data_IF_876742497672
#
_entry.id   IF_876742497672
#
_cell.length_a   1.000
_cell.length_b   1.000
_cell.length_c   1.000
_cell.angle_alpha   90.00
_cell.angle_beta   90.00
_cell.angle_gamma   90.00
#
_symmetry.space_group_name_H-M   'P 1'
#
loop_
_entity.id
_entity.type
_entity.pdbx_description
1 polymer ?
#
# COMPACT_ATOMS: atom_id res chain seq x y z
N UNK A 1 -42.68 18.75 24.88
CA UNK A 1 -42.62 18.07 23.82
C UNK A 1 -41.41 18.22 22.73
N UNK A 2 -41.47 19.77 21.82
CA UNK A 2 -40.81 20.60 21.37
C UNK A 2 -38.80 20.86 21.92
N UNK A 3 -38.47 20.20 23.32
CA UNK A 3 -37.22 20.12 23.95
C UNK A 3 -36.99 18.54 23.75
N UNK A 4 -37.51 17.59 23.49
CA UNK A 4 -37.82 16.05 23.55
C UNK A 4 -36.66 15.88 22.30
N UNK A 5 -37.79 16.68 20.99
CA UNK A 5 -37.69 16.61 19.43
C UNK A 5 -36.52 17.47 19.13
N UNK A 6 -35.91 18.32 19.89
CA UNK A 6 -34.54 19.26 19.29
C UNK A 6 -33.42 18.37 19.90
N UNK A 7 -33.45 17.36 20.66
CA UNK A 7 -32.62 16.65 21.98
C UNK A 7 -32.32 15.46 20.62
N UNK A 8 -33.34 15.03 20.36
CA UNK A 8 -33.18 13.62 19.36
C UNK A 8 -32.59 14.30 18.64
N UNK A 9 -33.15 15.51 17.75
CA UNK A 9 -32.59 15.79 16.16
C UNK A 9 -30.88 16.27 16.75
N UNK A 10 -30.52 16.75 17.44
CA UNK A 10 -29.30 16.77 17.56
C UNK A 10 -28.36 15.91 17.99
N UNK A 11 -28.46 14.54 18.78
CA UNK A 11 -28.11 13.69 18.93
C UNK A 11 -28.27 12.78 17.76
N UNK A 12 -28.97 12.85 17.06
CA UNK A 12 -28.61 12.33 15.45
C UNK A 12 -27.75 12.75 14.60
N UNK A 13 -27.88 14.25 14.42
CA UNK A 13 -26.81 15.12 14.18
C UNK A 13 -25.19 14.80 14.78
N UNK A 14 -25.25 15.34 15.47
CA UNK A 14 -23.46 14.88 15.97
C UNK A 14 -23.63 12.83 15.92
N UNK A 15 -24.47 11.96 16.00
CA UNK A 15 -23.99 11.24 15.82
C UNK A 15 -23.42 10.60 14.52
N UNK A 16 -24.04 11.36 13.44
CA UNK A 16 -24.01 10.89 12.19
C UNK A 16 -22.49 11.97 11.77
N UNK A 17 -22.59 13.06 12.55
CA UNK A 17 -21.25 13.81 11.74
C UNK A 17 -19.99 13.10 12.80
N UNK A 18 -19.75 12.90 13.84
CA UNK A 18 -18.74 11.61 14.74
C UNK A 18 -18.60 10.78 14.10
N UNK A 19 -19.58 9.83 13.50
CA UNK A 19 -19.23 8.73 12.72
C UNK A 19 -18.95 9.05 10.94
N UNK A 20 -19.01 9.71 10.67
CA UNK A 20 -18.35 10.18 9.49
C UNK A 20 -17.04 10.34 9.15
N UNK A 21 -16.71 11.76 10.68
CA UNK A 21 -15.56 12.30 10.67
C UNK A 21 -14.56 11.08 11.21
N UNK A 22 -15.09 9.96 12.15
CA UNK A 22 -14.09 9.14 12.61
C UNK A 22 -13.87 8.13 10.99
N UNK A 23 -14.91 7.89 10.67
CA UNK A 23 -15.23 6.62 9.37
C UNK A 23 -13.79 7.62 8.56
N UNK A 24 -14.11 8.43 8.04
CA UNK A 24 -12.98 9.18 6.80
C UNK A 24 -11.48 8.96 7.22
N UNK A 25 -11.39 9.53 8.64
CA UNK A 25 -9.99 9.56 9.14
C UNK A 25 -9.49 8.37 9.11
N UNK A 26 -9.49 7.36 10.02
CA UNK A 26 -9.15 5.98 10.36
C UNK A 26 -8.75 5.57 8.52
N UNK A 27 -10.60 5.27 7.67
CA UNK A 27 -10.17 4.83 6.57
C UNK A 27 -8.80 5.65 5.66
N UNK A 28 -8.82 6.62 5.74
CA UNK A 28 -7.50 7.63 5.50
C UNK A 28 -6.66 6.91 5.95
N UNK A 29 -6.20 7.22 7.01
CA UNK A 29 -5.18 6.38 7.84
C UNK A 29 -5.01 5.14 7.43
N UNK A 30 -5.89 4.17 7.54
CA UNK A 30 -5.17 2.86 7.38
C UNK A 30 -4.81 2.64 5.41
N UNK A 31 -5.63 3.48 4.76
CA UNK A 31 -5.01 3.19 3.51
C UNK A 31 -3.88 3.72 3.31
N UNK A 32 -3.43 5.13 3.26
CA UNK A 32 -2.52 5.63 3.58
C UNK A 32 -0.92 4.92 3.78
N UNK A 33 -1.33 4.02 5.11
CA UNK A 33 -0.21 3.71 5.85
C UNK A 33 0.14 1.74 4.91
N UNK A 34 -1.40 0.99 4.18
CA UNK A 34 -0.64 -0.13 3.42
C UNK A 34 -0.34 0.43 2.33
N UNK A 35 -0.80 1.32 2.01
CA UNK A 35 -0.33 1.92 0.51
C UNK A 35 1.28 2.46 0.37
N UNK A 36 1.93 2.77 1.42
CA UNK A 36 3.32 3.26 1.99
C UNK A 36 3.81 1.99 2.18
N UNK A 37 3.83 1.00 2.94
CA UNK A 37 4.31 -0.28 3.06
C UNK A 37 4.70 -1.89 2.51
N UNK A 38 3.06 -1.03 1.22
CA UNK A 38 2.78 -1.85 -0.06
C UNK A 38 4.10 -1.31 -0.90
N UNK A 39 4.19 -0.02 -0.94
CA UNK A 39 5.36 -0.19 -1.94
C UNK A 39 6.46 0.36 -1.53
N UNK A 40 7.08 0.59 -0.76
CA UNK A 40 7.87 0.33 -0.25
C UNK A 40 8.61 -1.34 -0.09
N UNK A 41 7.61 -1.81 0.50
CA UNK A 41 8.08 -3.58 -0.39
C UNK A 41 8.37 -3.46 -1.70
N UNK A 42 7.82 -3.03 -2.85
CA UNK A 42 7.52 -3.41 -4.08
C UNK A 42 9.16 -2.81 -4.16
N UNK A 43 8.61 -1.67 -4.20
CA UNK A 43 10.41 -1.03 -4.19
C UNK A 43 11.86 -1.68 -3.98
N UNK A 44 11.64 -2.46 -2.39
CA UNK A 44 12.86 -2.95 -2.60
C UNK A 44 12.88 -4.19 -3.23
N UNK A 45 11.93 -5.38 -3.48
CA UNK A 45 11.80 -6.29 -4.84
C UNK A 45 12.39 -5.69 -5.70
N UNK A 46 12.17 -4.86 -6.27
CA UNK A 46 12.52 -3.64 -7.53
C UNK A 46 14.17 -3.50 -7.64
N UNK A 47 14.50 -2.75 -6.60
CA UNK A 47 15.81 -3.09 -5.99
C UNK A 47 16.70 -4.09 -6.24
N UNK A 48 16.65 -5.16 -5.46
CA UNK A 48 16.81 -6.58 -5.81
C UNK A 48 17.16 -6.79 -6.75
N UNK A 49 16.21 -6.95 -7.84
CA UNK A 49 15.88 -7.65 -8.79
C UNK A 49 17.36 -6.57 -9.81
N UNK A 50 16.97 -5.35 -10.16
CA UNK A 50 18.11 -4.47 -10.32
C UNK A 50 19.41 -4.66 -10.35
N UNK A 51 19.51 -4.78 -8.71
CA UNK A 51 21.30 -5.62 -8.71
C UNK A 51 21.55 -6.76 -9.40
N UNK A 52 20.60 -7.55 -8.81
CA UNK A 52 20.90 -9.37 -10.14
C UNK A 52 21.32 -8.95 -11.29
N UNK A 53 20.43 -8.43 -11.93
CA UNK A 53 20.73 -8.25 -13.56
C UNK A 53 21.78 -7.17 -13.81
N UNK A 54 22.06 -6.60 -12.87
CA UNK A 54 23.49 -5.64 -13.16
C UNK A 54 24.75 -6.50 -12.91
N UNK A 55 24.87 -7.35 -11.59
CA UNK A 55 25.75 -8.38 -11.51
C UNK A 55 25.93 -8.94 -12.35
N UNK A 56 25.04 -9.69 -12.63
CA UNK A 56 24.90 -10.75 -13.72
C UNK A 56 25.94 -10.41 -15.06
N UNK A 57 24.95 -9.34 -15.73
CA UNK A 57 25.53 -8.72 -16.54
C UNK A 57 27.23 -8.19 -16.76
N UNK A 58 27.19 -7.52 -15.73
CA UNK A 58 29.22 -7.40 -15.10
C UNK A 58 29.99 -8.39 -15.70
N UNK A 59 29.30 -9.56 -15.06
CA UNK A 59 30.09 -10.84 -14.78
C UNK A 59 30.01 -11.88 -16.44
N UNK A 60 28.95 -12.12 -16.71
CA UNK A 60 28.44 -12.94 -17.46
C UNK A 60 28.67 -12.09 -19.31
N UNK A 61 28.12 -10.78 -19.03
CA UNK A 61 28.12 -10.22 -20.25
C UNK A 61 26.25 -10.10 -20.20
N UNK A 62 25.67 -10.32 -22.07
CA UNK A 62 24.47 -10.02 -22.33
C UNK A 62 24.10 -11.44 -21.87
N UNK A 63 22.34 -11.08 -21.01
CA UNK A 63 21.70 -11.69 -20.67
C UNK A 63 20.38 -12.38 -21.71
N UNK A 64 20.25 -13.63 -22.09
CA UNK A 64 19.37 -13.81 -23.06
C UNK A 64 17.79 -13.28 -22.43
N UNK A 65 17.02 -12.53 -23.31
CA UNK A 65 15.17 -12.29 -22.97
C UNK A 65 14.63 -13.09 -22.23
N UNK A 66 14.92 -14.29 -21.66
CA UNK A 66 13.41 -14.72 -21.27
C UNK A 66 14.93 -14.94 -19.94
N UNK A 67 15.88 -14.99 -20.12
CA UNK A 67 16.75 -15.20 -18.65
C UNK A 67 16.24 -13.97 -17.65
N UNK A 68 16.34 -12.77 -18.09
CA UNK A 68 15.66 -11.24 -17.88
C UNK A 68 14.18 -10.99 -17.56
N UNK A 69 13.45 -11.43 -18.16
CA UNK A 69 12.16 -11.81 -17.67
C UNK A 69 11.91 -12.50 -16.79
N UNK A 70 12.44 -13.68 -16.24
CA UNK A 70 12.21 -14.75 -15.76
C UNK A 70 13.29 -14.07 -13.89
N UNK A 71 14.35 -13.14 -14.31
CA UNK A 71 14.43 -13.18 -12.69
C UNK A 71 13.68 -11.22 -12.76
N UNK A 72 12.68 -10.59 -13.38
CA UNK A 72 12.06 -9.69 -13.17
C UNK A 72 10.60 -9.96 -12.66
N UNK A 73 10.29 -11.56 -12.68
CA UNK A 73 9.08 -11.93 -12.21
C UNK A 73 9.48 -12.97 -10.82
N UNK A 74 11.05 -12.49 -10.32
CA UNK A 74 10.77 -13.26 -8.89
C UNK A 74 10.10 -12.42 -7.95
N UNK A 75 8.77 -13.26 -7.14
CA UNK A 75 8.87 -12.98 -5.66
C UNK A 75 9.87 -12.12 -5.02
N UNK A 76 9.56 -11.41 -3.75
CA UNK A 76 10.13 -11.51 -2.56
C UNK A 76 10.70 -12.43 -2.19
N UNK A 77 10.05 -13.84 -1.49
CA UNK A 77 10.42 -14.71 -1.16
C UNK A 77 12.01 -15.69 -1.82
N UNK A 78 11.55 -15.22 -3.35
CA UNK A 78 12.84 -16.05 -4.00
C UNK A 78 14.14 -14.86 -3.86
N UNK A 79 13.99 -13.77 -3.30
CA UNK A 79 15.01 -12.78 -3.64
C UNK A 79 15.62 -13.15 -1.79
N UNK A 80 15.41 -13.72 -1.05
CA UNK A 80 16.13 -14.14 0.13
C UNK A 80 16.43 -15.20 -0.05
#
# INVERSE_FOLDING_TARGET
>A
MKGIEIGIQQGIEQGIQQGIEQGIEQGIEQGIEQGIEQGIERGKIAVKIALILRQIVRRVGEVAPEVEANIQWLSGEQLD
#
